data_IF_650830121863
#
_entry.id   IF_650830121863
#
_cell.length_a   1.000
_cell.length_b   1.000
_cell.length_c   1.000
_cell.angle_alpha   90.00
_cell.angle_beta   90.00
_cell.angle_gamma   90.00
#
_symmetry.space_group_name_H-M   'P 1'
#
loop_
_entity.id
_entity.type
_entity.pdbx_description
1 polymer ?
#
# COMPACT_ATOMS: atom_id res chain seq x y z
N UNK A 1 -58.94 7.67 6.74
CA UNK A 1 -57.89 8.10 7.26
C UNK A 1 -57.20 8.85 6.60
N UNK A 2 -56.78 9.67 6.75
CA UNK A 2 -56.07 11.29 6.65
C UNK A 2 -54.67 10.41 6.16
N UNK A 3 -53.93 11.62 5.05
CA UNK A 3 -53.32 12.64 4.43
C UNK A 3 -51.93 13.02 4.11
N UNK A 4 -51.85 13.99 2.62
CA UNK A 4 -51.04 14.63 2.82
C UNK A 4 -49.04 13.62 2.15
N UNK A 5 -48.84 14.37 1.39
CA UNK A 5 -48.18 15.51 0.90
C UNK A 5 -48.02 15.93 -0.95
N UNK A 6 -47.75 17.04 -0.68
CA UNK A 6 -48.09 18.08 -2.17
C UNK A 6 -46.95 19.04 -2.19
N UNK A 7 -46.33 19.23 -2.97
CA UNK A 7 -45.43 20.32 -2.95
C UNK A 7 -44.80 19.97 -4.47
N UNK A 8 -44.64 20.25 -5.52
CA UNK A 8 -44.73 21.42 -6.20
C UNK A 8 -43.49 22.48 -6.20
N UNK A 9 -43.29 23.08 -7.12
CA UNK A 9 -41.80 23.99 -7.39
C UNK A 9 -41.20 23.45 -8.85
N UNK A 10 -41.97 23.85 -9.91
CA UNK A 10 -41.60 24.59 -10.89
C UNK A 10 -40.41 25.15 -11.35
N UNK A 11 -39.60 24.62 -12.34
CA UNK A 11 -38.77 25.39 -13.42
C UNK A 11 -39.05 26.71 -13.96
N UNK A 12 -38.17 27.12 -13.83
CA UNK A 12 -37.76 28.60 -14.48
C UNK A 12 -35.98 28.78 -14.97
N UNK A 13 -36.05 28.55 -16.13
CA UNK A 13 -34.69 29.01 -16.94
C UNK A 13 -34.47 30.11 -17.12
N UNK A 14 -33.12 30.11 -16.66
CA UNK A 14 -32.46 31.57 -16.79
C UNK A 14 -31.22 31.20 -17.48
N UNK A 15 -30.85 32.59 -18.67
CA UNK A 15 -30.30 32.36 -19.55
C UNK A 15 -28.36 32.98 -19.13
N UNK A 16 -27.43 32.49 -19.43
CA UNK A 16 -26.46 33.37 -20.13
C UNK A 16 -26.39 34.61 -19.68
N UNK A 17 -24.73 34.50 -18.93
CA UNK A 17 -24.21 35.92 -18.70
C UNK A 17 -23.02 35.62 -18.63
N UNK A 18 -22.35 35.24 -20.39
CA UNK A 18 -20.70 35.82 -20.44
C UNK A 18 -20.21 36.77 -19.91
N UNK A 19 -19.23 36.65 -18.92
CA UNK A 19 -18.53 38.19 -18.57
C UNK A 19 -17.05 37.65 -18.44
N UNK A 20 -16.35 38.01 -19.50
CA UNK A 20 -14.72 38.44 -19.37
C UNK A 20 -14.52 39.58 -19.20
N UNK A 21 -14.07 40.15 -18.13
CA UNK A 21 -13.56 41.78 -17.60
C UNK A 21 -12.57 40.98 -16.84
N UNK A 22 -11.23 40.96 -17.62
CA UNK A 22 -10.22 42.16 -16.99
C UNK A 22 -10.04 42.16 -15.29
N UNK A 23 -8.63 42.14 -15.20
CA UNK A 23 -7.81 42.84 -13.81
C UNK A 23 -7.28 42.08 -13.24
N UNK A 24 -5.76 42.36 -13.69
CA UNK A 24 -4.63 42.48 -13.21
C UNK A 24 -4.28 43.08 -12.07
N UNK A 25 -4.82 42.73 -10.74
CA UNK A 25 -4.11 43.32 -9.31
C UNK A 25 -3.37 42.52 -8.35
N UNK A 26 -1.97 42.93 -9.27
CA UNK A 26 -0.39 42.99 -8.12
C UNK A 26 -0.92 43.65 -7.07
N UNK A 27 -1.20 42.88 -5.77
CA UNK A 27 -1.05 43.21 -4.82
C UNK A 27 0.47 42.51 -4.11
N UNK A 28 1.51 42.64 -4.72
CA UNK A 28 2.46 42.43 -3.71
C UNK A 28 2.39 42.74 -2.21
N UNK A 29 2.32 41.79 -1.09
CA UNK A 29 1.85 42.54 0.15
C UNK A 29 3.43 42.56 1.27
N UNK A 30 4.00 42.91 1.07
CA UNK A 30 5.00 42.74 1.84
C UNK A 30 4.71 42.24 3.38
N UNK A 31 4.64 41.08 3.12
CA UNK A 31 4.32 40.38 4.99
C UNK A 31 5.87 40.98 5.98
N UNK A 32 6.19 42.09 6.06
CA UNK A 32 6.53 42.50 6.83
C UNK A 32 5.50 42.45 8.32
N UNK A 33 5.85 41.20 9.38
CA UNK A 33 5.26 41.49 10.14
C UNK A 33 5.15 39.66 10.44
N UNK A 34 6.07 39.29 11.00
CA UNK A 34 6.03 38.55 12.12
C UNK A 34 8.33 38.55 12.61
N UNK A 35 7.23 38.34 14.11
CA UNK A 35 8.76 38.48 14.55
C UNK A 35 9.15 37.13 15.50
N UNK A 36 10.36 37.29 15.14
CA UNK A 36 10.95 35.92 15.39
C UNK A 36 12.53 35.93 15.41
N UNK A 37 13.74 36.71 15.84
CA UNK A 37 13.97 36.64 17.22
C UNK A 37 14.93 35.12 17.28
N UNK A 38 16.10 35.55 17.14
CA UNK A 38 17.14 34.33 17.37
C UNK A 38 17.22 32.63 16.29
N UNK A 39 15.98 32.41 16.25
CA UNK A 39 15.94 31.08 15.24
C UNK A 39 16.34 30.52 13.44
N UNK A 40 16.66 31.90 13.36
CA UNK A 40 17.07 31.82 12.07
C UNK A 40 18.60 31.02 11.88
N UNK A 41 19.46 31.26 11.99
CA UNK A 41 20.75 30.65 11.98
C UNK A 41 20.54 28.84 12.37
N UNK A 42 19.49 28.75 13.44
CA UNK A 42 19.12 27.01 13.49
C UNK A 42 18.79 26.43 13.01
N UNK A 43 17.90 27.23 11.84
CA UNK A 43 16.79 26.34 11.00
C UNK A 43 17.89 26.36 9.83
N UNK A 44 18.45 27.37 9.70
CA UNK A 44 19.76 27.15 8.40
C UNK A 44 20.81 26.51 8.62
N UNK A 45 21.19 26.10 10.00
CA UNK A 45 22.14 24.91 10.07
C UNK A 45 21.48 23.43 9.98
N UNK A 46 20.38 23.51 10.20
CA UNK A 46 19.69 21.71 10.06
C UNK A 46 18.97 21.69 8.94
N UNK A 47 18.75 23.01 8.02
CA UNK A 47 18.88 22.20 6.52
C UNK A 47 20.18 22.11 5.93
N UNK A 48 21.32 22.32 6.60
CA UNK A 48 22.75 22.22 5.75
C UNK A 48 22.95 20.82 6.29
N UNK A 49 22.61 20.39 7.17
CA UNK A 49 22.82 19.07 8.33
C UNK A 49 21.76 18.21 7.67
N UNK A 50 20.54 18.01 7.25
CA UNK A 50 19.66 17.60 6.41
C UNK A 50 20.11 17.25 5.14
N UNK A 51 20.57 18.26 4.28
CA UNK A 51 20.86 18.39 2.94
C UNK A 51 22.06 17.03 2.86
N UNK A 52 23.38 17.64 4.15
CA UNK A 52 24.28 16.81 3.57
C UNK A 52 24.33 15.19 4.17
N UNK A 53 23.25 15.34 4.98
CA UNK A 53 22.81 13.88 5.35
C UNK A 53 22.17 13.11 4.33
N UNK A 54 20.91 13.82 3.56
CA UNK A 54 20.78 13.42 2.19
C UNK A 54 21.26 13.10 1.06
N UNK A 55 22.47 13.73 0.81
CA UNK A 55 23.48 13.80 -0.66
C UNK A 55 24.44 12.20 -0.13
N UNK A 56 24.82 12.38 1.48
CA UNK A 56 25.45 11.13 1.89
C UNK A 56 24.04 9.64 1.89
N UNK A 57 23.15 10.17 1.90
CA UNK A 57 22.28 8.75 1.62
C UNK A 57 22.25 8.50 0.15
N UNK A 58 21.30 9.38 -0.14
CA UNK A 58 22.03 9.71 -2.16
C UNK A 58 23.11 8.90 -2.65
N UNK A 59 24.17 9.20 -2.20
CA UNK A 59 25.47 8.73 -2.29
C UNK A 59 25.78 7.55 -1.90
N UNK A 60 25.30 6.69 -0.74
CA UNK A 60 25.43 5.36 -0.75
C UNK A 60 24.25 4.34 -1.50
N UNK A 61 22.82 5.25 -1.64
CA UNK A 61 22.03 4.32 -2.61
C UNK A 61 22.69 4.30 -3.81
N UNK A 62 23.59 5.01 -4.42
CA UNK A 62 23.97 5.32 -5.65
C UNK A 62 25.15 3.86 -5.71
N UNK A 63 25.43 4.24 -4.71
CA UNK A 63 26.75 3.11 -5.21
C UNK A 63 26.54 1.63 -4.71
N UNK A 64 25.25 1.76 -3.98
CA UNK A 64 24.82 0.36 -3.70
C UNK A 64 23.98 -0.31 -5.13
N UNK A 65 23.57 0.85 -5.63
CA UNK A 65 22.45 0.39 -7.03
C UNK A 65 23.60 0.58 -8.07
N UNK A 66 25.17 0.98 -8.14
CA UNK A 66 26.12 0.96 -9.09
C UNK A 66 26.88 -0.44 -8.72
N UNK A 67 26.69 -0.87 -7.34
CA UNK A 67 27.40 -1.87 -7.80
C UNK A 67 26.40 -3.21 -7.12
N UNK A 68 25.01 -3.34 -6.98
CA UNK A 68 24.19 -3.82 -7.16
C UNK A 68 22.98 -4.08 -8.42
N UNK A 69 23.35 -3.29 -9.43
CA UNK A 69 22.59 -3.54 -11.12
C UNK A 69 23.54 -4.41 -11.84
N UNK A 70 24.47 -5.13 -11.52
CA UNK A 70 25.39 -6.06 -12.13
C UNK A 70 25.72 -7.63 -10.93
N UNK A 71 25.21 -7.86 -9.41
CA UNK A 71 25.15 -9.28 -8.94
C UNK A 71 24.21 -9.43 -7.86
N UNK A 72 23.27 -10.46 -8.68
CA UNK A 72 22.56 -11.27 -7.80
C UNK A 72 23.73 -12.13 -6.87
N UNK A 73 23.95 -11.48 -5.75
CA UNK A 73 24.54 -12.71 -4.80
C UNK A 73 23.92 -14.14 -5.38
N UNK A 74 24.46 -14.89 -5.68
CA UNK A 74 23.52 -16.14 -5.88
C UNK A 74 23.97 -16.39 -3.69
N UNK A 75 22.51 -16.64 -3.42
CA UNK A 75 22.50 -17.10 -1.88
C UNK A 75 23.63 -18.04 -1.84
N UNK A 76 24.30 -18.34 -0.42
CA UNK A 76 25.17 -19.51 -0.27
C UNK A 76 23.97 -20.42 -1.00
N UNK A 77 25.03 -21.37 -1.69
CA UNK A 77 24.56 -22.56 -1.60
C UNK A 77 23.86 -23.37 -0.65
N UNK A 78 23.75 -23.15 -0.02
CA UNK A 78 22.58 -23.87 1.06
C UNK A 78 21.33 -23.19 1.50
N UNK A 79 21.05 -22.31 0.52
CA UNK A 79 19.94 -21.32 0.69
C UNK A 79 18.54 -22.31 -0.93
N UNK A 80 18.60 -23.00 0.00
CA UNK A 80 16.76 -24.09 -0.19
C UNK A 80 16.19 -22.82 -1.12
N UNK A 81 15.76 -22.68 -1.97
CA UNK A 81 15.01 -21.68 -2.55
C UNK A 81 13.26 -21.18 -1.77
N UNK A 82 13.24 -20.42 -1.17
CA UNK A 82 12.00 -20.36 -0.49
C UNK A 82 10.56 -21.26 -0.80
N UNK A 83 10.09 -21.88 -0.01
CA UNK A 83 8.97 -22.74 -0.75
C UNK A 83 7.84 -22.41 -0.86
N UNK A 84 7.08 -22.79 -1.62
CA UNK A 84 5.27 -21.77 -2.03
C UNK A 84 4.99 -21.40 -0.75
N UNK A 85 5.03 -21.91 0.43
CA UNK A 85 4.72 -21.45 1.59
C UNK A 85 5.36 -20.18 2.23
N UNK A 86 6.25 -20.11 1.76
CA UNK A 86 7.16 -18.88 2.31
C UNK A 86 6.93 -17.85 1.44
N UNK A 87 6.20 -17.67 0.15
CA UNK A 87 5.97 -16.50 -1.31
C UNK A 87 4.94 -16.05 -0.80
N UNK A 88 3.65 -16.93 0.10
CA UNK A 88 2.69 -15.86 0.50
C UNK A 88 2.69 -14.76 0.84
N UNK A 89 2.10 -13.56 1.18
CA UNK A 89 1.92 -12.23 1.94
C UNK A 89 0.63 -11.76 1.81
N UNK A 90 0.67 -11.03 3.12
CA UNK A 90 -0.60 -10.74 3.45
C UNK A 90 -1.16 -9.55 2.01
N UNK A 91 -2.66 -9.79 1.86
CA UNK A 91 -3.20 -8.94 0.54
C UNK A 91 -3.07 -9.52 -0.79
N UNK A 92 -2.45 -10.73 -0.44
CA UNK A 92 -2.49 -12.02 -1.99
C UNK A 92 -3.99 -12.45 -2.40
N UNK A 93 -4.38 -12.09 -3.61
CA UNK A 93 -5.51 -12.66 -4.08
C UNK A 93 -5.92 -14.07 -4.28
N UNK A 94 -6.91 -14.76 -3.94
CA UNK A 94 -7.05 -16.19 -4.26
C UNK A 94 -6.33 -16.81 -5.09
N UNK A 95 -6.65 -16.28 -5.94
CA UNK A 95 -5.97 -16.53 -7.65
C UNK A 95 -4.61 -17.00 -8.09
N UNK A 96 -4.09 -15.64 -6.99
CA UNK A 96 -2.59 -15.64 -7.05
C UNK A 96 -2.07 -17.06 -5.88
N UNK A 97 -2.48 -17.21 -4.93
CA UNK A 97 -2.38 -18.35 -3.94
C UNK A 97 -2.86 -20.02 -4.34
N UNK A 98 -4.05 -20.08 -5.88
CA UNK A 98 -4.24 -21.00 -6.00
C UNK A 98 -3.17 -20.95 -7.12
N UNK A 99 -2.13 -20.45 -7.66
CA UNK A 99 -1.16 -20.50 -8.59
C UNK A 99 0.29 -21.05 -7.84
N UNK A 100 0.43 -20.77 -6.47
CA UNK A 100 1.04 -20.56 -5.74
C UNK A 100 1.39 -22.58 -5.32
N UNK A 101 0.34 -22.56 -4.32
CA UNK A 101 -0.13 -23.27 -4.02
C UNK A 101 -1.03 -24.28 -4.61
N UNK A 102 -1.68 -24.81 -5.46
CA UNK A 102 -2.48 -25.56 -5.99
C UNK A 102 -4.11 -24.97 -5.63
N UNK A 103 -4.87 -26.12 -6.06
CA UNK A 103 -5.94 -26.09 -5.53
C UNK A 103 -6.15 -26.90 -4.00
N UNK A 104 -6.85 -26.13 -2.91
CA UNK A 104 -7.01 -26.61 -1.57
C UNK A 104 -7.96 -27.70 -1.50
N UNK A 105 -7.87 -28.80 -0.83
CA UNK A 105 -8.82 -29.98 -0.41
C UNK A 105 -9.74 -29.30 0.12
N UNK A 106 -9.97 -28.53 1.03
CA UNK A 106 -11.36 -28.02 1.44
C UNK A 106 -11.21 -26.32 1.97
N UNK A 107 -12.49 -26.04 1.63
CA UNK A 107 -13.04 -24.36 1.55
C UNK A 107 -13.84 -24.26 2.59
N UNK A 108 -13.88 -23.44 3.39
CA UNK A 108 -14.54 -22.77 4.51
C UNK A 108 -14.95 -21.40 3.71
N UNK A 109 -16.72 -21.17 3.55
CA UNK A 109 -17.04 -20.04 2.66
C UNK A 109 -17.70 -18.90 3.74
N UNK A 110 -17.37 -17.76 3.82
CA UNK A 110 -17.84 -16.62 5.06
C UNK A 110 -17.65 -15.63 4.81
N UNK A 111 -17.76 -14.58 5.93
CA UNK A 111 -17.02 -13.39 6.62
C UNK A 111 -15.48 -13.46 6.11
N UNK A 112 -15.02 -15.18 6.77
CA UNK A 112 -13.78 -14.95 6.90
C UNK A 112 -13.00 -16.66 6.25
N UNK A 113 -13.12 -16.73 4.84
CA UNK A 113 -12.55 -17.77 4.18
C UNK A 113 -11.61 -18.71 4.46
N UNK A 114 -11.05 -20.06 5.05
CA UNK A 114 -10.13 -21.02 5.27
C UNK A 114 -10.48 -22.08 4.23
N UNK A 115 -8.94 -22.07 3.76
CA UNK A 115 -8.19 -22.72 2.47
C UNK A 115 -7.42 -23.76 2.81
N UNK A 116 -8.11 -25.41 3.35
CA UNK A 116 -7.27 -26.24 3.78
C UNK A 116 -6.55 -27.24 2.61
N UNK A 117 -5.05 -27.59 2.76
CA UNK A 117 -4.57 -28.25 1.82
C UNK A 117 -3.93 -29.64 2.85
N UNK A 118 -5.00 -29.59 3.27
CA UNK A 118 -4.76 -31.37 4.14
C UNK A 118 -5.99 -31.77 4.81
N UNK A 119 -6.20 -33.17 4.64
CA UNK A 119 -7.26 -33.39 5.46
C UNK A 119 -7.70 -33.36 7.03
N UNK A 120 -6.45 -32.54 7.64
CA UNK A 120 -5.54 -32.55 8.78
C UNK A 120 -6.80 -31.25 9.33
N UNK A 121 -7.43 -30.54 8.51
CA UNK A 121 -7.99 -29.07 8.32
C UNK A 121 -7.08 -27.83 9.32
N UNK A 122 -7.43 -27.70 10.44
CA UNK A 122 -6.28 -26.73 11.17
C UNK A 122 -5.51 -27.52 12.40
N UNK A 123 -5.16 -28.36 12.00
CA UNK A 123 -4.02 -29.01 12.35
C UNK A 123 -2.85 -29.31 11.49
N UNK A 124 -3.26 -29.08 10.10
CA UNK A 124 -2.37 -28.67 9.11
C UNK A 124 -2.50 -27.74 8.34
N UNK A 125 -1.65 -27.78 7.31
CA UNK A 125 -1.27 -26.37 6.66
C UNK A 125 -3.02 -25.76 5.99
N UNK A 126 -3.23 -24.68 6.24
CA UNK A 126 -4.41 -23.44 5.57
C UNK A 126 -4.17 -22.44 5.42
N UNK A 127 -4.74 -21.67 4.35
CA UNK A 127 -4.45 -20.42 4.38
C UNK A 127 -6.46 -19.52 4.79
N UNK A 128 -5.83 -18.24 5.49
CA UNK A 128 -7.06 -17.61 6.18
C UNK A 128 -6.96 -16.69 4.69
N UNK A 129 -8.50 -15.59 4.78
CA UNK A 129 -8.44 -14.65 3.87
C UNK A 129 -9.82 -13.89 4.62
N UNK A 130 -9.55 -13.05 4.18
CA UNK A 130 -10.51 -11.53 4.97
C UNK A 130 -11.10 -10.89 3.58
N UNK A 131 -12.19 -10.80 3.39
CA UNK A 131 -12.33 -9.91 2.26
C UNK A 131 -12.15 -10.38 0.95
N UNK A 132 -11.62 -11.80 0.96
CA UNK A 132 -11.40 -12.19 -0.39
C UNK A 132 -9.63 -11.84 -0.68
N UNK A 133 -8.91 -11.71 0.32
CA UNK A 133 -7.16 -11.37 0.69
C UNK A 133 -6.74 -11.78 2.01
N UNK A 134 -5.51 -12.12 1.52
CA UNK A 134 -4.90 -13.25 2.76
C UNK A 134 -4.44 -12.62 3.60
N UNK A 135 -4.80 -13.08 4.85
CA UNK A 135 -4.90 -12.28 5.99
C UNK A 135 -3.71 -13.04 7.01
N UNK A 136 -3.53 -14.55 6.62
CA UNK A 136 -2.70 -15.17 7.77
C UNK A 136 -2.62 -16.79 6.78
N UNK A 137 -1.58 -17.50 7.56
CA UNK A 137 -1.55 -19.19 6.82
C UNK A 137 -0.83 -19.74 7.67
N UNK A 138 -0.84 -20.97 8.12
CA UNK A 138 0.20 -21.78 8.85
C UNK A 138 0.55 -22.99 7.40
N UNK A 139 1.99 -22.73 7.60
CA UNK A 139 2.50 -23.50 6.59
C UNK A 139 2.80 -24.93 7.24
N UNK A 140 2.91 -26.13 6.28
CA UNK A 140 3.43 -27.54 7.03
C UNK A 140 4.93 -27.36 7.88
N UNK A 141 5.09 -28.21 9.17
CA UNK A 141 5.81 -27.97 10.12
C UNK A 141 7.26 -28.21 9.34
N UNK A 142 7.36 -29.03 8.33
CA UNK A 142 8.58 -29.86 7.80
C UNK A 142 9.23 -28.94 6.20
N UNK A 143 8.26 -27.83 5.64
CA UNK A 143 8.08 -27.91 4.34
C UNK A 143 8.00 -28.49 3.10
N UNK A 144 7.14 -29.80 3.63
CA UNK A 144 6.81 -30.63 3.24
C UNK A 144 6.12 -30.30 1.90
N UNK A 145 6.83 -30.51 0.75
CA UNK A 145 6.19 -30.42 -0.72
C UNK A 145 5.10 -30.81 -0.40
N UNK A 146 3.84 -30.46 -0.99
CA UNK A 146 2.47 -31.52 -0.85
C UNK A 146 2.57 -32.63 -2.00
N UNK A 147 3.17 -34.09 -1.73
CA UNK A 147 3.17 -35.09 -2.24
C UNK A 147 1.24 -35.38 -2.29
N UNK A 148 0.62 -34.67 -3.33
CA UNK A 148 -0.85 -34.91 -3.92
C UNK A 148 -0.33 -36.63 -4.90
#
# INVERSE_FOLDING_TARGET
>A
MAAIFRQRGEGVMNKSITGALTGLWLLAAPLCGLAAGEDAPSLAQQVQVLSARVQALEARLQRLEEKGGAAAVPPPATSRAPGPWERLTIGMSPKKVRRLLGEPVAQSKGAVEHWYYSDARLAGPYVTFTFGLVQSWQAPPDGATNHY
#
